data_IF_299150328204
#
_entry.id   IF_299150328204
#
_cell.length_a   1.000
_cell.length_b   1.000
_cell.length_c   1.000
_cell.angle_alpha   90.00
_cell.angle_beta   90.00
_cell.angle_gamma   90.00
#
_symmetry.space_group_name_H-M   'P 1'
#
loop_
_entity.id
_entity.type
_entity.pdbx_description
1 polymer ?
#
# COMPACT_ATOMS: atom_id res chain seq x y z
N UNK A 1 15.17 8.16 2.44
CA UNK A 1 15.67 7.41 3.67
C UNK A 1 16.60 6.40 3.22
N UNK A 2 17.78 6.29 3.49
CA UNK A 2 18.57 5.11 3.49
C UNK A 2 18.36 4.21 4.41
N UNK A 3 17.93 3.26 4.20
CA UNK A 3 17.85 2.09 5.15
C UNK A 3 19.51 1.65 5.23
N UNK A 4 19.42 0.50 6.23
CA UNK A 4 20.84 -0.54 5.96
C UNK A 4 20.41 -1.45 5.03
N UNK A 5 20.87 -2.37 4.86
CA UNK A 5 20.77 -3.81 4.06
C UNK A 5 20.29 -5.25 4.82
N UNK A 6 20.68 -4.31 6.41
CA UNK A 6 19.83 -5.96 7.38
C UNK A 6 18.51 -4.88 7.63
N UNK A 7 18.09 -4.08 7.89
CA UNK A 7 16.83 -3.05 8.14
C UNK A 7 15.89 -3.23 6.77
N UNK A 8 16.30 -3.39 5.81
CA UNK A 8 15.11 -3.58 4.21
C UNK A 8 15.15 -4.77 4.61
N UNK A 9 16.01 -5.74 4.42
CA UNK A 9 15.60 -7.58 4.83
C UNK A 9 14.85 -7.28 5.69
N UNK A 10 14.82 -6.66 6.87
CA UNK A 10 14.16 -6.95 8.15
C UNK A 10 12.32 -6.14 7.25
N UNK A 11 12.81 -5.23 6.95
CA UNK A 11 11.49 -4.62 6.65
C UNK A 11 10.68 -5.54 5.89
N UNK A 12 11.01 -5.96 4.60
CA UNK A 12 10.55 -6.84 3.25
C UNK A 12 10.22 -8.33 4.23
N UNK A 13 11.02 -8.99 5.01
CA UNK A 13 10.19 -10.21 5.77
C UNK A 13 9.04 -9.76 6.39
N UNK A 14 9.23 -8.68 6.91
CA UNK A 14 7.62 -8.19 7.85
C UNK A 14 6.73 -8.04 6.96
N UNK A 15 7.08 -6.52 5.65
CA UNK A 15 6.11 -6.16 4.82
C UNK A 15 5.66 -7.51 4.17
N UNK A 16 6.29 -8.68 4.02
CA UNK A 16 5.48 -9.41 3.30
C UNK A 16 5.10 -11.05 4.15
N UNK A 17 5.19 -10.89 5.54
CA UNK A 17 4.25 -11.77 6.42
C UNK A 17 2.86 -11.52 6.13
N UNK A 18 2.44 -12.74 5.69
CA UNK A 18 0.92 -12.96 5.67
C UNK A 18 -0.39 -12.67 6.54
N UNK A 19 0.21 -11.61 7.50
CA UNK A 19 -0.55 -10.97 8.70
C UNK A 19 -1.55 -10.46 8.02
N UNK A 20 -3.02 -10.77 8.61
CA UNK A 20 -4.21 -9.90 8.06
C UNK A 20 -4.28 -8.74 8.50
N UNK A 21 -3.64 -8.49 9.95
CA UNK A 21 -3.55 -7.39 10.53
C UNK A 21 -2.74 -5.95 9.87
N UNK A 22 -1.69 -6.46 9.16
CA UNK A 22 -0.07 -6.01 8.00
C UNK A 22 -1.06 -5.45 7.30
N UNK A 23 -1.35 -7.12 6.22
CA UNK A 23 -2.33 -6.32 5.15
C UNK A 23 -3.51 -5.59 5.00
N UNK A 24 -4.19 -5.28 6.11
CA UNK A 24 -5.04 -4.56 6.23
C UNK A 24 -4.85 -2.94 6.77
N UNK A 25 -3.57 -2.86 7.21
CA UNK A 25 -3.02 -1.46 8.02
C UNK A 25 -2.23 -1.40 6.36
N UNK A 26 -1.53 -1.69 6.07
CA UNK A 26 -1.62 -1.75 4.37
C UNK A 26 -2.31 -1.05 3.54
N UNK A 27 -3.15 -1.85 3.22
CA UNK A 27 -4.81 -1.30 2.22
C UNK A 27 -4.94 0.25 2.94
N UNK A 28 -5.67 -0.03 4.11
CA UNK A 28 -5.72 1.48 4.67
C UNK A 28 -5.20 2.68 4.63
N UNK A 29 -3.37 2.19 4.39
CA UNK A 29 -2.46 3.47 4.55
C UNK A 29 -2.24 4.16 2.99
N UNK A 30 -2.25 3.29 1.98
CA UNK A 30 -2.39 2.94 0.66
C UNK A 30 -3.70 4.19 0.19
N UNK A 31 -5.17 3.48 0.97
CA UNK A 31 -6.64 3.78 0.29
C UNK A 31 -6.11 5.74 0.84
N UNK A 32 -5.69 5.44 1.83
CA UNK A 32 -5.60 7.17 2.58
C UNK A 32 -4.86 8.18 1.85
N UNK A 33 -3.06 7.74 1.30
CA UNK A 33 -2.15 8.29 0.25
C UNK A 33 -2.93 8.68 -0.85
N UNK A 34 -4.21 7.72 -1.42
CA UNK A 34 -4.50 7.99 -2.93
C UNK A 34 -5.53 8.72 -2.93
N UNK A 35 -6.07 8.96 -1.57
CA UNK A 35 -7.61 9.65 -1.17
C UNK A 35 -6.72 11.50 -1.28
N UNK A 36 -5.67 11.53 -0.44
CA UNK A 36 -4.55 12.86 -0.73
C UNK A 36 -4.02 13.28 -1.43
N UNK A 37 -4.67 12.56 -3.30
CA UNK A 37 -4.22 13.11 -4.35
C UNK A 37 -2.41 12.52 -4.30
N UNK A 38 -2.09 11.67 -4.22
CA UNK A 38 -0.96 10.54 -4.87
C UNK A 38 -0.77 9.50 -5.86
N UNK A 39 -0.12 9.25 -6.82
CA UNK A 39 -0.14 8.60 -8.08
C UNK A 39 -0.67 7.14 -7.14
N UNK A 40 -1.17 5.81 -7.92
CA UNK A 40 -0.92 4.95 -7.79
C UNK A 40 0.84 3.91 -7.66
N UNK A 41 2.01 4.95 -8.44
CA UNK A 41 2.81 4.59 -8.46
C UNK A 41 3.70 5.28 -7.17
N UNK A 42 3.14 6.21 -6.90
CA UNK A 42 4.06 6.89 -5.85
C UNK A 42 3.60 6.22 -4.57
N UNK A 43 2.60 5.49 -3.90
CA UNK A 43 2.14 5.13 -2.95
C UNK A 43 2.51 3.81 -2.87
N UNK A 44 2.28 3.19 -3.99
CA UNK A 44 3.27 1.87 -4.26
C UNK A 44 4.93 1.89 -3.52
N UNK A 45 5.67 2.54 -4.62
CA UNK A 45 6.86 2.87 -3.70
C UNK A 45 7.27 3.45 -2.48
N UNK A 46 6.12 4.17 -1.66
CA UNK A 46 6.25 4.74 -0.28
C UNK A 46 6.10 3.31 1.02
N UNK A 47 5.17 2.39 0.26
CA UNK A 47 4.38 1.44 0.87
C UNK A 47 5.32 0.21 0.51
N UNK A 48 6.48 0.56 0.00
CA UNK A 48 6.98 -0.76 -0.83
C UNK A 48 5.75 -2.32 -1.38
N UNK A 49 5.00 -1.83 -1.61
CA UNK A 49 4.26 -2.82 -2.69
C UNK A 49 4.01 -2.74 -4.07
N UNK A 50 4.06 -3.88 -5.29
CA UNK A 50 3.87 -3.47 -6.63
C UNK A 50 2.20 -2.96 -6.82
N UNK A 51 2.53 -1.94 -7.74
CA UNK A 51 1.50 -1.17 -8.11
C UNK A 51 0.52 -2.02 -8.47
N UNK A 52 0.57 -3.04 -8.83
CA UNK A 52 -1.13 -3.88 -9.07
C UNK A 52 -1.91 -4.24 -7.67
N UNK A 53 -0.97 -4.49 -6.85
CA UNK A 53 -1.47 -4.60 -5.56
C UNK A 53 -2.43 -3.14 -5.23
N UNK A 54 -2.03 -2.00 -5.29
CA UNK A 54 -2.07 -0.61 -4.66
C UNK A 54 -4.01 -0.52 -6.18
N UNK A 55 -3.28 -0.71 -7.50
CA UNK A 55 -4.60 -0.14 -8.52
C UNK A 55 -5.35 -1.44 -8.17
N UNK A 56 -5.37 -2.75 -7.52
CA UNK A 56 -6.24 -3.45 -7.31
C UNK A 56 -7.23 -2.99 -5.92
N UNK A 57 -6.42 -2.41 -5.34
CA UNK A 57 -7.45 -1.63 -3.89
C UNK A 57 -8.47 -1.10 -4.07
N UNK A 58 -7.64 0.01 -4.87
CA UNK A 58 -8.36 1.29 -5.75
C UNK A 58 -9.88 1.10 -5.85
N UNK A 59 -9.20 0.00 -7.33
CA UNK A 59 -10.33 -0.50 -7.78
C UNK A 59 -11.39 -1.14 -6.98
N UNK A 60 -11.25 -1.62 -5.92
CA UNK A 60 -11.95 -2.54 -4.79
C UNK A 60 -12.89 -2.08 -4.08
N UNK A 61 -12.34 -0.46 -3.62
CA UNK A 61 -12.73 0.50 -3.16
C UNK A 61 -13.56 1.08 -3.66
N UNK A 62 -13.28 1.91 -4.86
CA UNK A 62 -14.35 2.44 -6.24
C UNK A 62 -15.45 1.81 -6.00
N UNK A 63 -15.39 0.30 -6.46
CA UNK A 63 -16.45 -0.29 -7.15
C UNK A 63 -17.77 -0.42 -6.09
N UNK A 64 -16.86 -0.25 -4.20
CA UNK A 64 -17.98 -0.21 -3.25
C UNK A 64 -18.53 1.10 -2.73
N UNK A 65 -18.36 2.05 -3.51
CA UNK A 65 -18.19 3.64 -3.24
C UNK A 65 -18.85 4.44 -4.22
N UNK A 66 -19.95 4.69 -5.00
CA UNK A 66 -20.39 5.12 -6.25
C UNK A 66 -20.77 6.57 -6.17
N UNK A 67 -20.10 6.80 -5.04
CA UNK A 67 -20.14 8.58 -4.56
C UNK A 67 -18.92 9.65 -4.59
N UNK A 68 -17.86 8.94 -4.49
CA UNK A 68 -16.60 9.02 -4.18
C UNK A 68 -15.75 9.99 -5.71
N UNK A 69 -16.53 10.32 -6.08
CA UNK A 69 -16.43 10.65 -7.88
C UNK A 69 -16.43 11.95 -8.43
#
# INVERSE_FOLDING_TARGET
>A
MHLSEHDRETLLKTLNAKDPALIQARMANALLLLAEGLSTEDVAGLLYLDEASVAGWQALFAKRNPKAA
#
